data_IF_573736469804
#
_entry.id   IF_573736469804
#
_cell.length_a   1.000
_cell.length_b   1.000
_cell.length_c   1.000
_cell.angle_alpha   90.00
_cell.angle_beta   90.00
_cell.angle_gamma   90.00
#
_symmetry.space_group_name_H-M   'P 1'
#
loop_
_entity.id
_entity.type
_entity.pdbx_description
1 polymer ?
#
# COMPACT_ATOMS: atom_id res chain seq x y z
N UNK A 1 -12.91 34.35 4.99
CA UNK A 1 -11.53 34.25 4.25
C UNK A 1 -11.54 33.34 3.81
N UNK A 2 -12.08 33.43 2.22
CA UNK A 2 -11.50 32.01 1.18
C UNK A 2 -10.04 31.83 0.82
N UNK A 3 -9.05 30.99 1.39
CA UNK A 3 -7.82 30.70 0.97
C UNK A 3 -8.56 30.20 -0.11
N UNK A 4 -7.98 30.66 -1.59
CA UNK A 4 -7.66 29.75 -2.78
C UNK A 4 -6.65 29.18 -2.17
N UNK A 5 -6.61 27.42 -2.02
CA UNK A 5 -6.15 26.71 -2.39
C UNK A 5 -5.39 26.53 -4.14
N UNK A 6 -4.58 27.38 -4.83
CA UNK A 6 -3.82 27.32 -5.73
C UNK A 6 -3.60 26.01 -6.02
N UNK A 7 -3.90 25.23 -7.31
CA UNK A 7 -4.20 24.05 -7.56
C UNK A 7 -2.54 23.82 -8.00
N UNK A 8 -2.22 23.60 -6.59
CA UNK A 8 -0.66 23.22 -7.13
C UNK A 8 -0.61 21.71 -7.23
N UNK A 9 -0.45 21.89 -8.74
CA UNK A 9 0.26 20.82 -9.79
C UNK A 9 1.43 20.26 -9.32
N UNK A 10 1.95 19.15 -8.89
CA UNK A 10 3.30 18.71 -8.72
C UNK A 10 3.93 18.72 -10.02
N UNK A 11 4.73 19.11 -9.95
CA UNK A 11 5.57 19.55 -11.65
C UNK A 11 6.41 18.57 -11.71
N UNK A 12 6.62 17.95 -12.89
CA UNK A 12 7.42 16.77 -13.06
C UNK A 12 8.87 16.54 -12.51
N UNK A 13 9.61 17.72 -11.80
CA UNK A 13 11.02 17.91 -11.28
C UNK A 13 10.34 17.58 -9.74
N UNK A 14 9.40 17.82 -9.45
CA UNK A 14 9.08 17.66 -8.19
C UNK A 14 8.86 16.43 -7.65
N UNK A 15 8.15 15.71 -8.11
CA UNK A 15 7.90 14.27 -8.37
C UNK A 15 9.02 13.55 -8.54
N UNK A 16 9.77 13.99 -9.52
CA UNK A 16 11.56 13.14 -9.40
C UNK A 16 12.62 13.62 -8.43
N UNK A 17 12.80 14.50 -7.62
CA UNK A 17 13.07 15.00 -6.17
C UNK A 17 12.01 13.79 -5.38
N UNK A 18 11.03 13.84 -5.14
CA UNK A 18 10.18 12.83 -4.18
C UNK A 18 10.69 11.68 -4.19
N UNK A 19 10.57 11.43 -5.31
CA UNK A 19 10.94 9.85 -5.83
C UNK A 19 12.65 9.64 -5.52
N UNK A 20 13.42 10.06 -5.57
CA UNK A 20 14.34 10.35 -5.20
C UNK A 20 14.73 10.13 -3.88
N UNK A 21 13.88 11.17 -3.16
CA UNK A 21 14.30 11.25 -1.50
C UNK A 21 13.61 10.39 -0.98
N UNK A 22 12.12 9.52 -1.00
CA UNK A 22 12.11 8.23 -0.80
C UNK A 22 12.43 7.22 -1.19
N UNK A 23 13.24 6.81 -2.08
CA UNK A 23 14.23 5.71 -2.33
C UNK A 23 15.89 5.71 -1.35
N UNK A 24 15.52 6.89 -0.62
CA UNK A 24 16.86 7.05 -0.15
C UNK A 24 16.09 6.02 1.60
N UNK A 25 14.92 6.08 1.67
CA UNK A 25 14.37 6.41 2.98
C UNK A 25 13.74 4.58 2.82
N UNK A 26 13.54 4.48 1.99
CA UNK A 26 12.24 3.03 1.58
C UNK A 26 12.87 1.90 2.25
N UNK A 27 14.35 1.28 2.48
CA UNK A 27 14.94 0.85 3.21
C UNK A 27 14.25 -0.05 4.28
N UNK A 28 13.73 1.18 5.14
CA UNK A 28 13.49 0.49 6.87
C UNK A 28 12.03 0.25 6.84
N UNK A 29 10.58 0.46 5.72
CA UNK A 29 9.77 -0.03 5.36
C UNK A 29 8.90 0.42 6.61
N UNK A 30 9.18 1.43 7.45
CA UNK A 30 8.88 2.47 8.57
C UNK A 30 8.02 3.30 7.91
N UNK A 31 8.52 3.60 7.01
CA UNK A 31 7.91 5.34 6.29
C UNK A 31 7.17 5.05 4.84
N UNK A 32 6.12 5.35 4.40
CA UNK A 32 5.77 5.62 3.05
C UNK A 32 5.09 6.90 2.99
N UNK A 33 5.32 6.85 1.78
CA UNK A 33 4.47 8.16 0.82
C UNK A 33 2.92 7.80 1.03
N UNK A 34 1.87 8.66 1.99
CA UNK A 34 0.62 8.74 2.05
C UNK A 34 0.07 9.91 1.04
N UNK A 35 -1.15 9.76 0.13
CA UNK A 35 -1.99 10.18 -0.54
C UNK A 35 -3.30 9.95 0.35
N UNK A 36 -4.05 11.37 0.79
CA UNK A 36 -4.50 12.09 1.10
C UNK A 36 -5.97 11.45 1.00
N UNK A 37 -7.22 11.47 1.83
CA UNK A 37 -8.08 10.97 1.30
C UNK A 37 -8.78 11.78 0.32
N UNK A 38 -9.27 12.05 -0.79
CA UNK A 38 -9.90 12.76 -1.62
C UNK A 38 -11.39 12.15 -2.70
N UNK A 39 -12.27 12.93 -2.78
CA UNK A 39 -13.50 12.39 -3.55
C UNK A 39 -13.88 11.35 -3.30
N UNK A 40 -14.47 11.34 -2.02
CA UNK A 40 -14.82 10.20 -1.03
C UNK A 40 -14.08 8.58 -1.28
N UNK A 41 -12.80 8.77 -1.98
CA UNK A 41 -11.75 7.97 -1.67
C UNK A 41 -11.29 7.91 -0.12
N UNK A 42 -11.24 6.97 0.67
CA UNK A 42 -9.99 6.80 1.60
C UNK A 42 -8.29 7.22 1.01
N UNK A 43 -7.87 7.69 1.87
CA UNK A 43 -5.94 7.70 2.03
C UNK A 43 -5.68 6.45 1.73
N UNK A 44 -4.62 6.51 1.25
CA UNK A 44 -3.43 5.21 0.97
C UNK A 44 -2.10 5.50 0.89
N UNK A 45 -1.82 4.68 1.42
CA UNK A 45 -0.12 3.97 1.15
C UNK A 45 0.32 3.88 -0.63
N UNK A 46 1.51 4.59 -1.13
CA UNK A 46 1.62 4.09 -2.44
C UNK A 46 2.33 3.04 -2.22
N UNK A 47 2.33 2.68 -3.28
CA UNK A 47 3.01 0.96 -3.63
C UNK A 47 4.11 1.19 -3.82
N UNK A 48 5.23 0.88 -3.38
CA UNK A 48 7.39 1.37 -3.57
C UNK A 48 7.30 0.48 -5.13
N UNK A 49 7.01 -0.74 -5.67
CA UNK A 49 7.18 -0.75 -6.65
C UNK A 49 6.39 -0.20 -7.91
N UNK A 50 5.74 0.70 -7.78
CA UNK A 50 5.17 1.46 -9.07
C UNK A 50 5.49 3.10 -8.78
N UNK A 51 6.22 3.84 -10.10
CA UNK A 51 6.72 5.09 -10.03
C UNK A 51 5.45 5.85 -9.78
N UNK A 52 5.95 7.11 -8.87
CA UNK A 52 5.11 8.26 -8.44
C UNK A 52 4.13 8.52 -10.25
N UNK A 53 4.70 9.38 -11.19
CA UNK A 53 4.38 9.07 -12.29
C UNK A 53 3.04 8.69 -12.48
N UNK A 54 2.53 7.42 -12.35
CA UNK A 54 1.60 6.45 -12.69
C UNK A 54 0.25 6.61 -11.61
N UNK A 55 0.50 7.55 -10.92
CA UNK A 55 -0.65 7.72 -9.10
C UNK A 55 -1.44 9.34 -10.78
N UNK A 56 -2.20 9.07 -10.07
CA UNK A 56 -3.85 10.30 -10.33
C UNK A 56 -3.50 11.22 -9.55
N UNK A 57 -2.53 12.33 -9.35
CA UNK A 57 -2.40 13.26 -8.24
C UNK A 57 -2.95 14.49 -8.90
N UNK A 58 -2.96 14.76 -10.22
CA UNK A 58 -4.16 15.53 -10.85
C UNK A 58 -5.24 16.04 -10.63
N UNK A 59 -6.54 14.55 -9.84
CA UNK A 59 -7.67 14.85 -10.02
C UNK A 59 -7.93 15.26 -8.48
N UNK A 60 -6.78 15.17 -7.38
CA UNK A 60 -7.52 14.48 -5.93
C UNK A 60 -6.47 15.33 -4.92
N UNK A 61 -5.12 15.13 -4.88
CA UNK A 61 -4.52 15.58 -3.85
C UNK A 61 -2.98 16.90 -4.17
N UNK A 62 -2.76 17.14 -3.96
CA UNK A 62 -1.66 18.46 -4.79
C UNK A 62 -0.27 18.34 -3.71
N UNK A 63 -0.67 17.17 -2.92
CA UNK A 63 0.57 16.58 -2.36
C UNK A 63 0.81 15.27 -1.58
N UNK A 64 2.20 14.65 -1.39
CA UNK A 64 2.01 13.48 -0.20
C UNK A 64 2.26 13.37 0.86
N UNK A 65 1.85 13.21 1.44
CA UNK A 65 2.96 13.16 2.85
C UNK A 65 3.54 11.61 3.22
N UNK A 66 4.87 11.94 3.80
CA UNK A 66 5.54 10.70 4.50
C UNK A 66 5.18 11.11 6.07
N UNK A 67 4.33 9.43 6.24
CA UNK A 67 4.09 8.94 7.26
C UNK A 67 4.52 7.66 7.03
N UNK A 68 4.24 7.61 8.31
CA UNK A 68 4.84 5.86 9.47
C UNK A 68 3.93 4.75 9.05
N UNK A 69 4.59 4.02 8.63
CA UNK A 69 3.61 2.76 8.07
C UNK A 69 3.74 1.80 9.40
N UNK A 70 2.37 2.45 10.25
CA UNK A 70 2.14 1.84 11.32
C UNK A 70 1.39 -0.11 11.06
N UNK A 71 1.83 -0.93 10.81
CA UNK A 71 1.52 -2.14 11.15
C UNK A 71 0.08 -2.60 11.59
N UNK A 72 -1.26 -2.39 11.42
CA UNK A 72 -2.12 -2.67 12.29
C UNK A 72 -2.00 -4.80 12.11
N UNK A 73 -1.01 -5.22 13.34
CA UNK A 73 -1.39 -6.98 13.08
C UNK A 73 -2.79 -6.91 14.22
N UNK A 74 -4.01 -6.84 12.92
CA UNK A 74 -5.24 -7.37 13.34
C UNK A 74 -5.05 -8.98 13.81
N UNK A 75 -5.09 -9.05 14.99
CA UNK A 75 -4.42 -10.77 15.81
C UNK A 75 -5.76 -11.38 14.96
N UNK A 76 -5.62 -12.86 14.38
CA UNK A 76 -6.27 -13.34 14.04
C UNK A 76 -6.55 -14.01 15.18
N UNK A 77 -7.67 -14.51 15.33
CA UNK A 77 -8.48 -14.98 16.61
C UNK A 77 -8.26 -16.21 16.01
N UNK A 78 -6.89 -17.10 16.07
CA UNK A 78 -6.50 -18.63 15.40
C UNK A 78 -7.10 -19.20 16.53
N UNK A 79 -8.18 -20.30 16.60
CA UNK A 79 -8.47 -21.42 17.73
C UNK A 79 -7.28 -22.36 17.39
N UNK A 80 -6.49 -22.69 18.36
CA UNK A 80 -4.98 -23.80 17.68
C UNK A 80 -5.48 -24.93 17.07
N UNK A 81 -6.82 -25.47 17.72
CA UNK A 81 -7.94 -26.77 17.57
C UNK A 81 -8.32 -26.91 15.41
N UNK A 82 -8.70 -25.60 15.27
CA UNK A 82 -9.12 -25.40 14.15
C UNK A 82 -7.89 -25.23 13.24
N UNK A 83 -6.28 -24.39 13.44
CA UNK A 83 -5.05 -24.80 12.82
C UNK A 83 -4.55 -26.38 12.54
N UNK A 84 -5.03 -26.86 13.73
CA UNK A 84 -4.17 -28.26 13.29
C UNK A 84 -5.01 -29.12 12.66
N UNK A 85 -6.55 -29.11 12.41
CA UNK A 85 -7.24 -29.38 11.36
C UNK A 85 -7.44 -29.14 10.22
N UNK A 86 -7.05 -27.67 9.31
CA UNK A 86 -6.54 -26.90 8.68
C UNK A 86 -5.23 -27.86 8.39
N UNK A 87 -3.81 -27.94 8.98
CA UNK A 87 -2.60 -28.21 9.00
C UNK A 87 -3.14 -29.67 9.21
N UNK A 88 -3.29 -30.57 8.45
CA UNK A 88 -3.43 -31.73 7.96
C UNK A 88 -3.22 -32.61 7.09
N UNK A 89 -1.86 -33.59 7.10
CA UNK A 89 -1.69 -33.90 5.96
C UNK A 89 -2.30 -34.22 4.35
N UNK A 90 -3.37 -34.73 4.74
CA UNK A 90 -4.94 -34.77 4.06
C UNK A 90 -4.31 -33.13 2.77
N UNK A 91 -5.41 -32.43 3.60
CA UNK A 91 -5.58 -30.80 3.17
C UNK A 91 -4.32 -30.45 2.44
N UNK A 92 -3.05 -30.59 3.06
CA UNK A 92 -1.79 -30.29 1.99
C UNK A 92 -1.36 -31.29 1.28
N UNK A 93 -1.50 -32.40 0.82
CA UNK A 93 -1.74 -33.05 -0.44
C UNK A 93 -3.12 -32.33 -1.13
N UNK A 94 -4.32 -31.96 -1.16
CA UNK A 94 -5.43 -31.44 -1.79
C UNK A 94 -4.71 -30.14 -2.32
N UNK A 95 -3.91 -29.44 -1.48
CA UNK A 95 -3.70 -27.82 -1.83
C UNK A 95 -2.65 -27.89 -3.02
N UNK A 96 -1.79 -29.22 -2.40
CA UNK A 96 -0.56 -29.35 -3.64
C UNK A 96 -1.05 -29.62 -5.06
N UNK A 97 -2.01 -30.52 -5.00
CA UNK A 97 -2.43 -30.93 -6.36
C UNK A 97 -3.76 -29.72 -6.84
N UNK A 98 -4.25 -29.06 -6.24
CA UNK A 98 -5.48 -28.46 -6.67
C UNK A 98 -3.62 -27.50 -7.29
N UNK A 99 -2.57 -26.89 -6.83
CA UNK A 99 -2.32 -25.82 -7.11
C UNK A 99 -1.36 -26.09 -8.87
N UNK A 100 -1.22 -27.74 -8.22
CA UNK A 100 -0.59 -28.91 -9.72
C UNK A 100 -1.60 -28.37 -10.79
N UNK A 101 -2.82 -28.39 -10.74
CA UNK A 101 -3.69 -28.80 -11.58
C UNK A 101 -4.10 -27.21 -12.11
N UNK A 102 -3.66 -26.58 -11.82
CA UNK A 102 -3.80 -24.57 -12.15
C UNK A 102 -5.60 -24.70 -11.67
N UNK A 103 -5.64 -25.20 -10.95
CA UNK A 103 -7.30 -24.83 -10.30
C UNK A 103 -7.36 -23.58 -9.60
N UNK A 104 -7.39 -22.62 -10.45
CA UNK A 104 -6.85 -20.97 -9.90
C UNK A 104 -7.38 -19.97 -10.59
#
# INVERSE_FOLDING_TARGET
MSICKSRLQMSGLQMSYLQVSYDRIKHTNIYGLFLPPCDGRAGKFLLDDRPLLDYPFHDCAPYVALKFKKRVYKMLRLDEKTLRSVHSKSNLRKFSEAVQNKNI
#
